data_IF_971973721823
#
_entry.id   IF_971973721823
#
_cell.length_a   1.000
_cell.length_b   1.000
_cell.length_c   1.000
_cell.angle_alpha   90.00
_cell.angle_beta   90.00
_cell.angle_gamma   90.00
#
_symmetry.space_group_name_H-M   'P 1'
#
loop_
_entity.id
_entity.type
_entity.pdbx_description
1 polymer ?
#
# COMPACT_ATOMS: atom_id res chain seq x y z
N UNK A 1 8.44 4.61 8.17
CA UNK A 1 8.77 5.08 6.83
C UNK A 1 9.09 3.71 5.87
N UNK A 2 8.73 3.72 4.38
CA UNK A 2 9.29 2.54 3.80
C UNK A 2 10.07 2.87 2.56
N UNK A 3 11.44 2.59 2.21
CA UNK A 3 12.09 3.31 1.28
C UNK A 3 12.55 1.79 -0.17
N UNK A 4 13.69 2.03 -0.92
CA UNK A 4 13.57 1.37 -1.86
C UNK A 4 14.28 -0.28 -0.84
N UNK A 5 14.04 -1.02 -2.06
CA UNK A 5 14.33 -2.69 -1.28
C UNK A 5 13.79 -3.10 0.06
N UNK A 6 12.76 -1.92 0.60
CA UNK A 6 11.95 -2.76 1.82
C UNK A 6 10.43 -3.54 0.87
N UNK A 7 10.49 -4.36 1.66
CA UNK A 7 9.63 -5.45 1.39
C UNK A 7 8.14 -5.46 2.27
N UNK A 8 7.02 -5.03 1.68
CA UNK A 8 5.90 -4.71 2.06
C UNK A 8 5.17 -5.97 2.23
N UNK A 9 4.44 -6.31 3.18
CA UNK A 9 2.58 -7.42 3.07
C UNK A 9 1.78 -6.57 2.37
N UNK A 10 0.75 -7.90 1.49
CA UNK A 10 0.02 -6.85 0.96
C UNK A 10 -1.23 -7.27 1.12
N UNK A 11 -2.40 -6.13 1.88
CA UNK A 11 -3.28 -6.30 2.17
C UNK A 11 -4.76 -6.45 1.51
N UNK A 12 -4.77 -6.80 0.21
CA UNK A 12 -5.71 -7.25 -0.70
C UNK A 12 -5.73 -8.63 -0.93
N UNK A 13 -6.80 -8.80 -1.86
CA UNK A 13 -7.00 -10.75 -2.02
C UNK A 13 -6.57 -10.39 -3.57
N UNK A 14 -5.49 -9.79 -4.14
CA UNK A 14 -5.13 -10.02 -5.92
C UNK A 14 -4.40 -11.05 -5.99
N UNK A 15 -3.74 -11.70 -4.60
CA UNK A 15 -2.58 -12.75 -4.98
C UNK A 15 -1.67 -12.70 -4.46
N UNK A 16 -0.83 -11.58 -4.63
CA UNK A 16 0.03 -10.94 -3.98
C UNK A 16 0.41 -10.98 -2.77
N UNK A 17 1.39 -12.11 -1.71
CA UNK A 17 1.61 -11.65 -0.02
C UNK A 17 2.51 -10.82 -0.32
N UNK A 18 3.58 -10.40 -0.58
CA UNK A 18 4.81 -9.63 -0.60
C UNK A 18 5.40 -9.11 -1.82
N UNK A 19 5.63 -7.72 -1.30
CA UNK A 19 6.44 -7.18 -2.09
C UNK A 19 7.44 -5.90 -2.32
N UNK A 20 8.52 -6.14 -3.25
CA UNK A 20 9.33 -5.39 -2.63
C UNK A 20 9.65 -4.12 -3.65
N UNK A 21 9.86 -2.71 -3.10
CA UNK A 21 9.57 -1.82 -3.61
C UNK A 21 10.78 -1.45 -4.40
N UNK A 22 10.66 -1.52 -5.31
CA UNK A 22 11.57 -0.72 -6.70
C UNK A 22 11.98 0.61 -6.96
N UNK A 23 11.07 1.74 -6.47
CA UNK A 23 10.76 2.64 -6.70
C UNK A 23 9.61 3.78 -6.00
N UNK A 24 10.14 4.73 -5.60
CA UNK A 24 9.18 5.92 -5.18
C UNK A 24 8.52 6.49 -6.18
N UNK A 25 7.02 6.75 -6.69
CA UNK A 25 6.47 7.79 -7.26
C UNK A 25 6.48 9.23 -6.70
N UNK A 26 6.54 10.52 -7.39
CA UNK A 26 6.26 11.50 -6.72
C UNK A 26 7.15 12.71 -6.72
N UNK A 27 8.52 12.22 -7.16
CA UNK A 27 9.50 13.05 -7.64
C UNK A 27 10.99 12.77 -7.54
N UNK A 28 11.65 13.20 -7.72
CA UNK A 28 13.31 12.65 -7.63
C UNK A 28 13.91 12.79 -6.46
N UNK A 29 13.60 13.93 -5.58
CA UNK A 29 13.98 13.45 -4.40
C UNK A 29 13.04 12.84 -3.07
N UNK A 30 12.34 12.12 -3.46
CA UNK A 30 11.55 11.18 -2.82
C UNK A 30 12.15 9.70 -2.77
N UNK A 31 12.68 9.66 -1.75
CA UNK A 31 13.34 8.85 -0.95
C UNK A 31 12.30 7.96 -0.23
N UNK A 32 11.18 8.40 0.76
CA UNK A 32 10.93 7.65 1.54
C UNK A 32 9.46 7.50 1.09
N UNK A 33 8.64 6.67 1.42
CA UNK A 33 6.78 6.46 1.29
C UNK A 33 6.45 6.36 2.62
N UNK A 34 5.31 6.95 2.91
CA UNK A 34 4.02 6.69 3.73
C UNK A 34 3.26 6.31 3.18
N UNK A 35 1.85 6.24 4.32
CA UNK A 35 0.99 6.47 4.04
C UNK A 35 -0.17 7.23 2.66
N UNK A 36 -0.07 6.48 2.10
CA UNK A 36 -0.88 7.46 0.84
C UNK A 36 0.25 7.64 -0.59
N UNK A 37 1.22 7.20 -0.40
CA UNK A 37 2.29 7.59 -1.63
C UNK A 37 2.45 5.96 -2.51
N UNK A 38 2.04 6.64 -3.64
CA UNK A 38 2.43 5.08 -4.62
C UNK A 38 3.88 4.98 -4.96
N UNK A 39 4.29 3.87 -4.93
CA UNK A 39 5.18 2.92 -5.11
C UNK A 39 5.00 1.64 -6.23
N UNK A 40 5.88 1.65 -7.63
CA UNK A 40 6.71 0.82 -8.20
C UNK A 40 6.83 -0.66 -7.52
N UNK A 41 6.75 -1.51 -7.53
CA UNK A 41 7.03 -2.45 -6.68
C UNK A 41 7.38 -4.08 -7.47
N UNK A 42 8.07 -5.20 -7.27
CA UNK A 42 8.04 -6.29 -7.78
C UNK A 42 7.51 -7.50 -6.55
N UNK A 43 6.39 -8.09 -7.21
CA UNK A 43 6.11 -9.44 -6.32
C UNK A 43 7.10 -10.27 -6.17
N UNK A 44 7.19 -10.25 -4.84
CA UNK A 44 8.49 -11.50 -4.57
C UNK A 44 7.70 -12.99 -4.31
N UNK A 45 6.69 -12.88 -3.59
CA UNK A 45 5.50 -13.70 -3.31
C UNK A 45 4.01 -14.21 -3.53
N UNK A 46 3.45 -14.73 -4.15
CA UNK A 46 2.51 -15.07 -4.51
C UNK A 46 1.24 -16.29 -4.53
N UNK A 47 0.08 -15.84 -4.28
CA UNK A 47 -0.39 -17.32 -4.48
C UNK A 47 -0.95 -17.80 -5.84
N UNK A 48 -0.56 -19.48 -6.12
CA UNK A 48 -0.75 -19.62 -7.14
C UNK A 48 -2.24 -19.65 -7.81
N UNK A 49 -2.46 -19.48 -9.04
CA UNK A 49 -3.81 -18.90 -9.66
C UNK A 49 -4.29 -17.79 -9.47
N UNK A 50 -3.48 -16.82 -8.82
CA UNK A 50 -3.99 -15.25 -8.61
C UNK A 50 -3.77 -14.48 -9.66
N UNK A 51 -4.10 -12.95 -9.56
CA UNK A 51 -4.48 -12.43 -10.49
C UNK A 51 -3.18 -11.73 -11.04
N UNK A 52 -2.05 -12.00 -9.80
CA UNK A 52 -0.81 -11.46 -9.54
C UNK A 52 0.31 -12.79 -10.16
N UNK A 53 1.47 -12.68 -10.41
CA UNK A 53 2.11 -13.42 -10.35
C UNK A 53 3.54 -12.94 -9.87
N UNK A 54 4.23 -14.30 -9.05
CA UNK A 54 5.14 -13.63 -8.60
C UNK A 54 6.60 -13.23 -10.14
N UNK A 55 7.17 -12.07 -9.98
CA UNK A 55 8.25 -11.29 -10.48
C UNK A 55 7.65 -10.00 -11.52
N UNK A 56 6.30 -10.00 -11.21
CA UNK A 56 5.69 -9.42 -11.61
C UNK A 56 5.76 -8.02 -11.40
N UNK A 57 5.70 -6.56 -11.97
CA UNK A 57 6.39 -5.60 -11.48
C UNK A 57 4.76 -4.59 -11.94
N UNK A 58 4.69 -3.90 -9.94
CA UNK A 58 2.97 -3.53 -10.19
C UNK A 58 3.61 -2.31 -9.46
N UNK A 59 2.18 -1.61 -9.57
CA UNK A 59 1.87 -0.25 -8.83
C UNK A 59 0.84 -0.04 -7.49
N UNK A 60 1.35 -0.04 -6.42
CA UNK A 60 0.65 -0.18 -5.03
C UNK A 60 0.88 1.03 -4.23
N UNK A 61 0.04 1.26 -3.81
CA UNK A 61 0.23 2.43 -2.40
C UNK A 61 -0.14 1.98 -1.22
N UNK A 62 0.67 2.77 -0.01
CA UNK A 62 1.02 2.33 0.95
C UNK A 62 -0.37 2.59 1.98
N UNK A 63 -1.15 1.53 2.65
CA UNK A 63 -2.20 1.64 3.52
C UNK A 63 -1.78 2.06 4.39
N UNK A 64 -0.68 1.44 5.38
CA UNK A 64 -0.02 1.23 6.69
C UNK A 64 1.37 1.27 6.92
N UNK A 65 1.82 1.91 7.60
CA UNK A 65 3.46 1.53 8.33
C UNK A 65 3.23 1.36 9.68
N UNK A 66 4.40 0.40 10.27
CA UNK A 66 4.83 0.90 11.37
C UNK A 66 5.42 2.51 11.81
N UNK A 67 5.86 2.71 11.17
CA UNK A 67 6.27 4.58 11.37
C UNK A 67 5.02 5.06 12.11
N UNK A 68 4.49 5.58 10.77
CA UNK A 68 2.69 5.43 11.19
C UNK A 68 2.72 7.02 10.74
N UNK A 69 1.87 8.03 11.42
CA UNK A 69 1.32 9.32 10.78
C UNK A 69 1.00 10.02 11.79
N UNK A 70 1.26 11.57 12.06
CA UNK A 70 1.51 11.94 12.98
C UNK A 70 -0.16 13.17 12.41
N UNK A 71 -1.44 13.31 13.07
CA UNK A 71 -2.17 14.34 12.45
C UNK A 71 -2.13 15.36 13.05
N UNK A 72 -3.02 16.51 12.59
CA UNK A 72 -2.72 17.98 12.60
C UNK A 72 -3.36 18.40 14.10
N UNK A 73 -4.39 17.38 14.74
CA UNK A 73 -4.77 17.28 16.36
C UNK A 73 -4.20 16.69 17.13
N UNK A 74 -2.52 16.16 16.88
CA UNK A 74 -1.65 16.05 17.92
C UNK A 74 -1.75 14.61 17.65
N UNK A 75 -2.60 13.77 17.21
CA UNK A 75 -2.94 12.51 17.76
C UNK A 75 -1.63 11.47 16.63
N UNK A 76 -1.40 10.30 16.75
CA UNK A 76 -0.70 9.51 16.14
C UNK A 76 -0.89 7.95 15.93
N UNK A 77 -1.02 7.51 14.68
CA UNK A 77 -1.13 6.11 14.77
C UNK A 77 -0.29 5.54 13.85
N UNK A 78 0.30 4.52 14.55
CA UNK A 78 1.14 3.47 13.88
C UNK A 78 0.31 1.80 13.98
N UNK A 79 0.67 1.26 13.02
CA UNK A 79 0.41 0.02 12.51
C UNK A 79 1.45 -1.06 13.09
N UNK A 80 1.01 -2.33 13.17
CA UNK A 80 1.99 -3.45 13.27
C UNK A 80 2.91 -3.83 12.47
N UNK A 81 2.39 -3.49 10.97
CA UNK A 81 3.29 -4.07 9.57
C UNK A 81 3.63 -3.06 8.97
N UNK A 82 3.94 -3.08 7.36
CA UNK A 82 3.90 -2.01 6.39
C UNK A 82 2.99 -2.81 5.59
N UNK A 83 2.12 -2.09 5.01
CA UNK A 83 1.66 -2.88 3.91
C UNK A 83 1.02 -2.22 3.04
N UNK A 84 0.71 -2.46 1.90
CA UNK A 84 0.24 -2.16 0.45
C UNK A 84 -0.75 -2.73 -0.15
N UNK A 85 -1.44 -2.04 -1.32
CA UNK A 85 -2.44 -2.52 -2.17
C UNK A 85 -2.12 -2.19 -3.44
N UNK A 86 -2.35 -3.09 -4.13
CA UNK A 86 -2.28 -2.98 -5.37
C UNK A 86 -3.03 -2.30 -6.17
N UNK A 87 -2.76 -1.38 -7.04
CA UNK A 87 -3.75 -0.41 -7.82
C UNK A 87 -3.34 -0.54 -9.18
N UNK A 88 -4.58 0.04 -9.77
CA UNK A 88 -3.99 -0.19 -11.37
C UNK A 88 -4.29 1.74 -11.72
N UNK A 89 -3.84 1.91 -13.14
CA UNK A 89 -3.26 3.32 -13.38
C UNK A 89 -4.44 4.41 -12.92
N UNK A 90 -5.99 4.16 -13.22
CA UNK A 90 -6.53 4.45 -12.29
C UNK A 90 -6.98 4.93 -11.02
N UNK A 91 -6.20 4.80 -10.24
CA UNK A 91 -6.13 4.26 -8.53
C UNK A 91 -6.97 3.45 -7.72
N UNK A 92 -7.47 2.63 -8.93
CA UNK A 92 -8.64 1.73 -8.45
C UNK A 92 -7.43 0.46 -7.67
N UNK A 93 -8.44 -0.17 -6.84
CA UNK A 93 -7.54 -1.30 -6.29
C UNK A 93 -7.90 -2.67 -7.22
N UNK A 94 -6.84 -3.25 -7.12
CA UNK A 94 -6.99 -4.62 -8.33
C UNK A 94 -7.69 -5.45 -8.08
N UNK A 95 -7.61 -5.91 -6.36
CA UNK A 95 -8.41 -6.74 -5.82
C UNK A 95 -9.73 -6.29 -5.30
N UNK A 96 -10.54 -6.86 -4.66
CA UNK A 96 -11.70 -6.72 -4.37
C UNK A 96 -12.46 -6.88 -3.29
N UNK A 97 -11.35 -7.14 -2.01
CA UNK A 97 -11.24 -6.47 -0.45
C UNK A 97 -9.85 -6.31 -0.12
N UNK A 98 -10.30 -5.80 1.21
CA UNK A 98 -8.75 -4.94 1.71
C UNK A 98 -8.62 -5.89 2.89
N UNK A 99 -7.53 -6.25 3.44
CA UNK A 99 -7.73 -7.15 4.84
C UNK A 99 -6.67 -5.95 5.62
N UNK A 100 -7.53 -6.08 7.17
CA UNK A 100 -6.68 -5.60 8.12
C UNK A 100 -6.86 -3.69 8.29
N UNK A 101 -6.73 -2.88 8.87
CA UNK A 101 -6.63 -1.26 8.81
C UNK A 101 -6.17 -0.86 7.62
N UNK A 102 -6.40 0.12 6.98
CA UNK A 102 -6.26 1.01 7.03
C UNK A 102 -6.22 3.03 7.61
N UNK A 103 -5.01 3.65 6.96
CA UNK A 103 -5.30 4.68 7.57
C UNK A 103 -6.13 5.52 6.61
N UNK A 104 -7.00 6.82 7.64
CA UNK A 104 -8.13 7.40 6.77
C UNK A 104 -7.35 8.55 5.87
N UNK A 105 -5.93 8.87 5.94
CA UNK A 105 -5.25 9.69 5.19
C UNK A 105 -5.21 8.98 3.49
N UNK A 106 -5.59 7.80 3.66
CA UNK A 106 -5.92 8.19 2.25
C UNK A 106 -6.88 8.31 1.32
N UNK A 107 -8.08 8.74 2.14
CA UNK A 107 -9.16 9.47 1.63
C UNK A 107 -8.60 11.03 0.89
N UNK A 108 -7.96 11.62 1.74
CA UNK A 108 -7.34 13.10 1.37
C UNK A 108 -6.38 12.54 -0.03
N UNK A 109 -6.16 11.37 -0.30
CA UNK A 109 -5.11 11.39 -1.43
C UNK A 109 -5.75 10.41 -2.41
N UNK A 110 -7.37 10.54 -2.82
CA UNK A 110 -8.08 10.01 -3.90
C UNK A 110 -8.35 8.49 -3.67
N UNK A 111 -7.84 7.85 -2.93
CA UNK A 111 -7.85 6.42 -2.59
C UNK A 111 -9.26 6.19 -1.90
N UNK A 112 -10.61 6.37 -2.50
CA UNK A 112 -11.63 5.82 -1.75
C UNK A 112 -12.33 4.75 -2.39
N UNK A 113 -11.83 4.48 -2.88
CA UNK A 113 -12.45 3.06 -3.40
C UNK A 113 -11.71 1.82 -2.47
N UNK A 114 -10.60 2.07 -2.08
CA UNK A 114 -9.68 1.30 -0.88
C UNK A 114 -10.37 1.46 0.41
N UNK A 115 -10.54 3.14 0.85
CA UNK A 115 -11.48 3.37 2.01
C UNK A 115 -12.53 2.41 2.24
N UNK A 116 -13.49 2.71 1.19
CA UNK A 116 -14.59 2.24 1.47
C UNK A 116 -14.85 0.78 1.26
N UNK A 117 -13.14 -0.44 0.84
CA UNK A 117 -13.11 -1.82 0.79
C UNK A 117 -13.10 -1.87 2.12
N UNK A 118 -12.21 -1.28 3.03
CA UNK A 118 -11.39 -1.57 3.72
C UNK A 118 -12.15 -1.77 5.01
N UNK A 119 -12.30 -3.00 5.47
CA UNK A 119 -12.54 -3.39 6.96
C UNK A 119 -13.22 -2.54 8.24
N UNK A 120 -11.75 -1.90 8.52
CA UNK A 120 -11.60 -0.68 9.47
C UNK A 120 -10.63 0.38 8.90
N UNK A 121 -10.90 1.69 9.10
CA UNK A 121 -10.53 3.06 8.93
C UNK A 121 -10.07 3.42 10.21
N UNK A 122 -8.81 3.60 10.24
CA UNK A 122 -8.43 4.11 11.62
C UNK A 122 -7.68 5.60 10.96
#
# INVERSE_FOLDING_TARGET
MVQQETRVNVADNSGAKQLLIIKILGGTKHKNANIGDVCVCAVKSATPGGQVKKGDVVKAVIVRTKFGVRRPDGSYIKFDDNAAVIIKEDKNPRGTRIFGPVARELREKDFMKIVSLAPEVL
#
